data_IF_741702312223
#
_entry.id   IF_741702312223
#
_cell.length_a   1.000
_cell.length_b   1.000
_cell.length_c   1.000
_cell.angle_alpha   90.00
_cell.angle_beta   90.00
_cell.angle_gamma   90.00
#
_symmetry.space_group_name_H-M   'P 1'
#
loop_
_entity.id
_entity.type
_entity.pdbx_description
1 polymer ?
#
# COMPACT_ATOMS: atom_id res chain seq x y z
N UNK A 1 24.33 -9.78 -6.80
CA UNK A 1 23.41 -8.61 -6.97
C UNK A 1 22.47 -9.72 -8.17
N UNK A 2 23.04 -10.08 -9.14
CA UNK A 2 22.21 -10.61 -10.21
C UNK A 2 21.36 -12.51 -9.61
N UNK A 3 21.78 -13.21 -8.63
CA UNK A 3 21.38 -13.95 -8.24
C UNK A 3 20.80 -13.65 -7.29
N UNK A 4 20.39 -12.73 -6.63
CA UNK A 4 19.82 -11.75 -5.73
C UNK A 4 18.23 -11.62 -6.36
N UNK A 5 18.63 -10.48 -7.47
CA UNK A 5 17.22 -10.11 -8.54
C UNK A 5 16.65 -11.03 -8.89
N UNK A 6 17.59 -12.29 -9.46
CA UNK A 6 16.60 -13.11 -9.72
C UNK A 6 15.20 -14.41 -8.91
N UNK A 7 15.77 -14.61 -7.76
CA UNK A 7 15.48 -15.05 -6.71
C UNK A 7 14.34 -14.35 -6.60
N UNK A 8 14.46 -13.09 -5.90
CA UNK A 8 13.04 -11.64 -6.12
C UNK A 8 12.15 -12.24 -6.90
N UNK A 9 12.71 -12.54 -8.10
CA UNK A 9 11.66 -11.96 -9.24
C UNK A 9 11.42 -13.32 -9.45
N UNK A 10 11.41 -14.68 -8.66
CA UNK A 10 10.90 -15.93 -8.85
C UNK A 10 9.77 -15.82 -8.52
N UNK A 11 8.64 -16.82 -9.13
CA UNK A 11 7.50 -17.43 -8.61
C UNK A 11 6.93 -17.37 -7.52
N UNK A 12 8.53 -18.59 -6.88
CA UNK A 12 8.02 -18.66 -5.64
C UNK A 12 7.98 -17.60 -4.58
N UNK A 13 7.07 -17.77 -3.67
CA UNK A 13 6.71 -16.75 -2.57
C UNK A 13 7.59 -16.95 -1.28
N UNK A 14 8.09 -18.13 -1.16
CA UNK A 14 9.16 -18.11 -0.11
C UNK A 14 10.42 -17.46 -0.02
N UNK A 15 10.72 -16.50 0.85
CA UNK A 15 11.82 -16.59 0.60
C UNK A 15 13.40 -16.79 1.61
N UNK A 16 13.78 -17.40 1.28
CA UNK A 16 15.03 -18.11 1.84
C UNK A 16 16.55 -17.57 1.86
N UNK A 17 16.87 -16.53 2.61
CA UNK A 17 18.37 -15.79 2.37
C UNK A 17 18.99 -16.42 2.60
N UNK A 18 19.00 -17.42 3.21
CA UNK A 18 20.71 -18.50 3.35
C UNK A 18 21.01 -19.04 1.61
N UNK A 19 20.00 -19.44 0.70
CA UNK A 19 20.37 -19.28 -0.68
C UNK A 19 20.80 -18.34 -1.46
N UNK A 20 20.99 -17.54 -0.51
CA UNK A 20 21.66 -15.87 -1.30
C UNK A 20 23.03 -15.90 -0.53
N UNK A 21 23.29 -15.91 0.69
CA UNK A 21 24.85 -16.07 0.86
C UNK A 21 24.14 -16.99 1.97
N UNK A 22 25.57 -18.04 2.36
CA UNK A 22 25.18 -19.26 2.97
C UNK A 22 25.91 -18.51 4.50
N UNK A 23 25.41 -18.99 5.43
CA UNK A 23 26.13 -18.97 7.16
C UNK A 23 25.81 -17.20 7.97
N UNK A 24 25.32 -16.64 6.95
CA UNK A 24 24.79 -15.31 7.55
C UNK A 24 23.53 -15.23 8.87
N UNK A 25 23.69 -14.38 9.64
CA UNK A 25 22.18 -14.31 10.03
C UNK A 25 21.79 -13.44 10.01
N UNK A 26 20.28 -13.74 8.50
CA UNK A 26 20.03 -12.67 7.99
C UNK A 26 18.86 -11.30 8.08
N UNK A 27 18.73 -11.29 9.45
CA UNK A 27 18.34 -9.99 10.18
C UNK A 27 19.42 -8.97 10.29
N UNK A 28 20.48 -9.17 10.01
CA UNK A 28 21.78 -8.00 9.87
C UNK A 28 21.42 -7.44 8.62
N UNK A 29 20.66 -8.09 7.77
CA UNK A 29 21.02 -7.16 6.13
C UNK A 29 19.36 -6.07 6.19
N UNK A 30 18.73 -6.37 7.62
CA UNK A 30 17.68 -5.30 7.82
C UNK A 30 18.17 -3.79 8.20
N UNK A 31 17.92 -2.91 6.87
CA UNK A 31 18.04 -1.51 7.21
C UNK A 31 17.39 -0.49 7.17
N UNK A 32 17.07 0.37 8.48
CA UNK A 32 16.04 1.47 7.73
C UNK A 32 16.72 2.60 7.52
N UNK A 33 15.42 2.94 6.35
CA UNK A 33 15.83 3.87 5.47
C UNK A 33 15.41 5.07 6.27
N UNK A 34 16.76 5.97 6.37
CA UNK A 34 16.82 7.36 7.40
C UNK A 34 15.81 8.59 7.03
N UNK A 35 14.78 8.50 5.79
CA UNK A 35 13.99 9.53 5.48
C UNK A 35 12.71 9.08 6.10
N UNK A 36 12.32 7.71 5.75
CA UNK A 36 11.25 7.41 5.59
C UNK A 36 10.83 6.12 7.18
N UNK A 37 11.63 5.96 7.43
CA UNK A 37 11.55 5.04 8.60
C UNK A 37 11.65 3.67 8.40
N UNK A 38 11.36 3.67 6.88
CA UNK A 38 11.09 1.83 6.44
C UNK A 38 12.01 1.03 6.46
N UNK A 39 11.80 0.42 7.14
CA UNK A 39 13.01 -1.41 6.85
C UNK A 39 13.06 -1.80 5.73
N UNK A 40 14.25 -2.06 4.70
CA UNK A 40 14.35 -2.45 3.76
C UNK A 40 15.51 -3.64 3.71
N UNK A 41 15.66 -4.38 2.85
CA UNK A 41 16.91 -5.62 2.89
C UNK A 41 17.99 -4.68 1.93
N UNK A 42 18.96 -5.23 2.99
CA UNK A 42 20.75 -4.38 2.47
C UNK A 42 21.56 -5.79 2.80
N UNK A 43 21.95 -5.66 1.69
CA UNK A 43 22.64 -6.88 1.25
C UNK A 43 24.26 -6.87 1.47
N UNK A 44 25.22 -7.64 2.70
CA UNK A 44 26.40 -7.46 2.58
C UNK A 44 26.94 -7.53 1.01
N UNK A 45 28.26 -6.82 0.92
CA UNK A 45 29.28 -6.54 -0.34
C UNK A 45 30.32 -7.91 0.11
N UNK A 46 30.70 -9.21 -0.47
CA UNK A 46 31.89 -9.81 -0.06
C UNK A 46 33.17 -8.85 0.39
N UNK A 47 33.76 -8.74 0.85
CA UNK A 47 35.40 -8.03 1.61
C UNK A 47 36.16 -8.03 0.36
N UNK A 48 36.32 -6.72 -0.41
CA UNK A 48 37.17 -6.34 -0.92
C UNK A 48 37.17 -5.18 -1.25
N UNK A 49 35.64 -4.19 -1.29
CA UNK A 49 36.34 -2.72 -1.04
C UNK A 49 34.79 -1.77 -0.45
N UNK A 50 35.69 -1.57 0.73
CA UNK A 50 34.94 -0.72 1.54
C UNK A 50 34.04 0.34 1.60
N UNK A 51 32.73 0.32 0.46
CA UNK A 51 31.76 0.63 0.60
C UNK A 51 30.18 -0.09 1.11
N UNK A 52 29.38 1.67 1.14
CA UNK A 52 28.50 1.23 1.76
C UNK A 52 27.53 0.12 1.62
N UNK A 53 26.80 -0.69 2.15
CA UNK A 53 25.89 -1.79 1.88
C UNK A 53 24.73 -1.70 0.78
N UNK A 54 24.43 -1.67 0.23
CA UNK A 54 24.11 -1.85 -1.06
C UNK A 54 22.53 -2.03 -0.92
N UNK A 55 21.85 -1.14 0.09
CA UNK A 55 20.39 -1.15 0.04
C UNK A 55 19.50 -1.09 -1.17
N UNK A 56 18.72 -2.35 -1.12
CA UNK A 56 17.41 -2.53 -1.80
C UNK A 56 16.62 -1.72 -1.62
N UNK A 57 16.51 -0.55 -1.68
CA UNK A 57 15.25 0.28 -1.96
C UNK A 57 14.17 -0.27 -2.38
N UNK A 58 13.76 -1.09 -3.06
CA UNK A 58 12.92 -1.45 -3.64
C UNK A 58 12.42 -2.81 -3.11
N UNK A 59 12.92 -3.42 -1.96
CA UNK A 59 13.07 -4.50 -1.01
C UNK A 59 12.38 -3.99 0.23
N UNK A 60 11.15 -3.96 0.85
CA UNK A 60 10.43 -3.20 1.61
C UNK A 60 10.16 -4.71 2.85
N UNK A 61 10.73 -4.57 3.70
CA UNK A 61 10.72 -5.87 4.66
C UNK A 61 9.23 -5.48 5.78
N UNK A 62 8.47 -6.49 6.19
CA UNK A 62 7.36 -5.46 6.84
C UNK A 62 7.20 -7.07 8.14
N UNK A 63 7.37 -7.04 9.12
CA UNK A 63 7.65 -7.77 10.11
C UNK A 63 6.06 -7.88 10.89
N UNK A 64 5.24 -9.07 10.97
CA UNK A 64 3.97 -9.56 11.37
C UNK A 64 4.09 -10.38 12.11
N UNK A 65 3.07 -10.50 13.41
CA UNK A 65 2.60 -11.54 14.37
C UNK A 65 0.88 -11.20 14.85
N UNK A 66 1.10 -12.23 15.63
CA UNK A 66 -0.19 -12.27 15.87
C UNK A 66 -0.60 -13.04 17.52
N UNK A 67 -0.65 -12.07 18.13
CA UNK A 67 -1.08 -12.81 19.77
C UNK A 67 -2.29 -13.14 20.06
N UNK A 68 -2.89 -13.83 20.95
CA UNK A 68 -3.91 -14.45 21.18
C UNK A 68 -4.13 -14.74 23.08
N UNK A 69 -4.75 -14.38 23.67
CA UNK A 69 -4.79 -13.94 25.21
C UNK A 69 -5.87 -15.32 25.32
N UNK A 70 -5.96 -16.39 26.12
CA UNK A 70 -6.50 -17.86 26.26
C UNK A 70 -6.83 -18.38 25.21
N UNK A 71 -6.38 -18.40 24.52
CA UNK A 71 -6.14 -19.18 22.86
C UNK A 71 -6.97 -20.46 23.05
N UNK A 72 -8.10 -20.91 22.81
CA UNK A 72 -8.44 -22.42 22.61
C UNK A 72 -9.75 -22.04 23.33
N UNK A 73 -10.44 -21.08 24.36
CA UNK A 73 -11.21 -21.01 24.88
C UNK A 73 -12.34 -20.18 24.64
N UNK A 74 -13.77 -19.87 25.09
CA UNK A 74 -14.50 -18.87 24.98
C UNK A 74 -14.35 -17.61 24.95
N UNK A 75 -13.42 -17.37 26.06
CA UNK A 75 -13.05 -16.21 26.32
C UNK A 75 -11.30 -15.50 25.99
N UNK A 76 -11.02 -16.36 24.56
CA UNK A 76 -10.06 -15.88 23.47
C UNK A 76 -10.15 -14.47 23.02
N UNK A 77 -8.89 -13.63 23.27
CA UNK A 77 -8.60 -12.70 22.98
C UNK A 77 -7.78 -12.40 21.60
N UNK A 78 -7.72 -12.14 20.41
CA UNK A 78 -6.78 -12.09 19.59
C UNK A 78 -6.10 -10.56 19.41
N UNK A 79 -4.97 -10.26 18.97
CA UNK A 79 -4.20 -8.77 18.93
C UNK A 79 -3.30 -9.22 17.83
N UNK A 80 -3.44 -8.37 16.90
CA UNK A 80 -2.40 -8.60 15.49
C UNK A 80 -1.24 -7.14 15.72
N UNK A 81 0.38 -7.23 14.76
CA UNK A 81 0.89 -6.16 14.65
C UNK A 81 1.08 -6.58 13.45
N UNK A 82 1.57 -5.43 12.84
CA UNK A 82 2.44 -5.40 11.37
C UNK A 82 3.54 -3.84 11.92
N UNK A 83 4.56 -4.51 11.51
CA UNK A 83 5.97 -3.40 11.81
C UNK A 83 6.33 -2.83 10.69
N UNK A 84 6.76 -2.18 10.02
CA UNK A 84 7.49 -1.28 8.74
C UNK A 84 8.75 -0.77 9.36
N UNK A 85 9.54 -0.49 10.22
CA UNK A 85 10.25 0.04 11.21
C UNK A 85 10.11 0.95 12.41
N UNK A 86 11.16 1.14 13.28
CA UNK A 86 11.45 2.13 13.99
C UNK A 86 10.67 3.14 14.50
N UNK A 87 10.93 4.50 13.32
CA UNK A 87 10.58 5.72 13.47
C UNK A 87 9.36 5.31 12.04
N UNK A 88 8.62 4.30 11.83
CA UNK A 88 7.28 3.94 11.26
C UNK A 88 6.16 4.40 11.89
N UNK A 89 5.73 4.94 13.02
CA UNK A 89 4.85 5.12 13.95
C UNK A 89 3.51 5.60 13.26
N UNK A 90 3.79 5.99 11.67
CA UNK A 90 2.22 6.57 10.93
C UNK A 90 1.44 5.18 10.01
N UNK A 91 2.73 4.24 10.03
CA UNK A 91 2.38 3.52 9.05
C UNK A 91 1.86 1.84 9.95
N UNK A 92 2.90 1.42 11.66
CA UNK A 92 3.00 0.58 12.23
C UNK A 92 1.74 0.35 12.94
N UNK A 93 0.88 -0.51 12.46
CA UNK A 93 -0.40 -0.63 12.97
C UNK A 93 -0.45 -2.47 13.83
N UNK A 94 -0.92 -1.84 14.97
CA UNK A 94 -1.54 -2.73 16.43
C UNK A 94 -2.72 -3.01 17.22
N UNK A 95 -3.30 -3.96 16.79
CA UNK A 95 -4.36 -3.56 18.00
C UNK A 95 -5.42 -4.88 18.13
N UNK A 96 -6.00 -5.52 19.36
CA UNK A 96 -7.05 -6.18 19.15
C UNK A 96 -7.46 -6.80 17.92
N UNK A 97 -7.67 -8.11 17.70
CA UNK A 97 -8.24 -8.44 16.62
C UNK A 97 -10.03 -8.49 16.75
N UNK A 98 -10.34 -7.44 15.37
CA UNK A 98 -11.70 -7.24 15.04
C UNK A 98 -12.36 -8.61 15.80
N UNK A 99 -13.58 -8.48 16.48
CA UNK A 99 -14.95 -9.38 16.94
C UNK A 99 -15.12 -9.78 15.99
N UNK A 100 -15.24 -9.58 15.07
CA UNK A 100 -15.92 -10.43 13.38
C UNK A 100 -15.21 -11.43 13.09
N UNK A 101 -13.94 -11.13 13.55
CA UNK A 101 -12.50 -12.12 13.10
C UNK A 101 -12.82 -13.49 14.15
N UNK A 102 -11.96 -14.30 13.70
CA UNK A 102 -11.80 -15.78 14.93
C UNK A 102 -10.74 -15.41 15.76
N UNK A 103 -11.41 -15.23 17.13
CA UNK A 103 -10.19 -14.42 18.08
C UNK A 103 -9.25 -16.19 18.54
N UNK A 104 -8.50 -16.36 17.33
CA UNK A 104 -7.26 -17.43 17.32
C UNK A 104 -6.24 -17.00 17.02
N UNK A 105 -5.11 -17.39 17.38
CA UNK A 105 -3.87 -16.93 16.68
C UNK A 105 -3.41 -16.59 15.37
N UNK A 106 -3.54 -18.30 14.75
CA UNK A 106 -3.97 -17.88 13.63
C UNK A 106 -4.42 -17.16 12.19
N UNK A 107 -5.24 -16.58 12.97
CA UNK A 107 -6.29 -15.58 12.28
C UNK A 107 -5.39 -14.04 12.62
N UNK A 108 -5.12 -14.10 13.66
CA UNK A 108 -4.10 -12.90 14.34
C UNK A 108 -3.24 -12.67 12.90
N UNK A 109 -2.34 -13.85 13.14
CA UNK A 109 -1.34 -13.35 12.44
C UNK A 109 -1.75 -13.26 10.79
N UNK A 110 -2.40 -14.01 10.29
CA UNK A 110 -3.11 -13.63 8.87
C UNK A 110 -3.82 -12.58 8.70
N UNK A 111 -4.38 -11.75 9.78
CA UNK A 111 -5.18 -10.08 9.84
C UNK A 111 -3.56 -9.77 9.94
N UNK A 112 -2.67 -9.64 10.78
CA UNK A 112 -2.09 -9.27 10.76
C UNK A 112 -0.81 -8.66 9.05
N UNK A 113 -0.55 -9.60 8.56
CA UNK A 113 -0.43 -10.02 6.71
C UNK A 113 -1.28 -9.47 5.93
N UNK A 114 -2.56 -9.10 6.05
CA UNK A 114 -3.84 -8.57 5.17
C UNK A 114 -3.31 -7.11 5.80
N UNK A 115 -3.35 -6.58 6.75
CA UNK A 115 -3.08 -4.97 7.38
C UNK A 115 -2.39 -4.60 6.55
N UNK A 116 -0.74 -5.35 6.78
CA UNK A 116 0.87 -4.81 6.12
C UNK A 116 0.49 -4.85 4.64
N UNK A 117 -0.26 -5.50 4.25
CA UNK A 117 -0.56 -5.31 2.63
C UNK A 117 -0.94 -4.12 2.40
N UNK A 118 -2.37 -4.30 3.11
CA UNK A 118 -3.38 -2.74 2.61
C UNK A 118 -2.20 -1.49 3.08
N UNK A 119 -2.12 -1.23 3.89
CA UNK A 119 -0.74 -0.33 4.60
C UNK A 119 0.09 -0.01 3.56
N UNK A 120 0.27 -1.05 3.06
CA UNK A 120 1.48 -0.90 1.92
C UNK A 120 1.07 -0.75 0.55
N UNK A 121 0.04 -0.71 -0.13
CA UNK A 121 -0.76 -0.17 -0.93
C UNK A 121 -1.20 1.68 -0.42
N UNK A 122 -1.52 1.83 0.34
CA UNK A 122 -1.54 3.50 0.89
C UNK A 122 -0.95 4.11 0.98
N UNK A 123 0.61 3.62 1.41
CA UNK A 123 1.68 4.29 1.53
C UNK A 123 2.63 4.42 0.31
N UNK A 124 2.55 3.29 -0.61
CA UNK A 124 3.55 2.69 -1.77
C UNK A 124 2.83 3.90 -2.54
N UNK A 125 1.94 4.09 -2.57
CA UNK A 125 1.00 5.08 -4.05
C UNK A 125 1.27 6.77 -4.19
N UNK A 126 2.39 6.92 -3.20
CA UNK A 126 3.32 8.07 -3.22
C UNK A 126 4.44 8.09 -3.77
N UNK A 127 5.06 7.15 -4.61
CA UNK A 127 6.32 7.31 -5.16
C UNK A 127 6.46 6.18 -5.99
N UNK A 128 7.21 6.08 -7.04
CA UNK A 128 6.86 5.13 -8.58
C UNK A 128 7.77 3.91 -8.06
N UNK A 129 7.59 3.18 -6.86
CA UNK A 129 7.90 1.53 -6.76
C UNK A 129 7.18 0.44 -7.88
N UNK A 130 7.04 0.89 -8.48
CA UNK A 130 6.57 0.00 -9.57
C UNK A 130 7.85 -1.40 -9.78
N UNK A 131 7.66 -2.78 -9.68
CA UNK A 131 8.28 -3.79 -9.60
C UNK A 131 9.22 -3.35 -8.17
N UNK A 132 8.86 -3.83 -7.35
CA UNK A 132 8.91 -3.71 -5.83
C UNK A 132 8.73 -4.85 -4.93
N UNK A 133 9.29 -5.61 -4.46
CA UNK A 133 9.27 -6.31 -3.16
C UNK A 133 9.03 -6.01 -1.96
N UNK A 134 7.62 -6.97 -1.81
CA UNK A 134 7.33 -6.41 -0.23
C UNK A 134 7.70 -8.01 0.57
N UNK A 135 8.40 -8.18 1.33
CA UNK A 135 9.09 -9.23 2.12
C UNK A 135 8.05 -9.06 3.73
N UNK A 136 7.11 -10.30 3.83
CA UNK A 136 6.31 -10.19 4.79
C UNK A 136 7.47 -11.10 5.95
N UNK A 137 8.03 -10.83 6.83
CA UNK A 137 8.49 -11.30 8.05
C UNK A 137 7.63 -11.75 8.81
N UNK A 138 7.90 -13.01 9.22
CA UNK A 138 7.07 -13.83 10.82
C UNK A 138 8.23 -14.84 11.19
N UNK A 139 7.59 -15.19 12.08
CA UNK A 139 8.07 -16.77 12.66
C UNK A 139 6.90 -17.32 12.65
N UNK A 140 5.59 -17.28 12.21
CA UNK A 140 4.44 -18.34 12.36
C UNK A 140 4.92 -19.37 11.22
N UNK A 141 4.77 -20.44 10.78
CA UNK A 141 5.26 -21.37 10.40
C UNK A 141 3.96 -21.04 9.17
N UNK A 142 2.59 -21.62 9.94
CA UNK A 142 1.35 -21.57 9.97
C UNK A 142 1.08 -20.70 8.25
N UNK A 143 1.38 -19.48 8.37
CA UNK A 143 1.34 -18.53 7.12
C UNK A 143 2.56 -18.54 6.72
N UNK A 144 3.91 -18.89 6.18
CA UNK A 144 5.28 -18.92 5.69
C UNK A 144 4.52 -20.25 5.35
N UNK A 145 4.04 -21.53 5.37
CA UNK A 145 3.83 -22.18 4.48
C UNK A 145 2.84 -22.24 3.72
N UNK A 146 1.69 -21.66 4.57
CA UNK A 146 0.24 -21.68 3.72
C UNK A 146 0.75 -20.40 2.63
N UNK A 147 0.67 -19.64 2.79
CA UNK A 147 1.03 -18.27 1.93
C UNK A 147 2.07 -18.28 0.69
N UNK A 148 2.87 -19.06 1.28
CA UNK A 148 4.66 -19.51 -0.01
C UNK A 148 3.90 -19.96 -0.95
N UNK A 149 2.85 -21.18 -1.04
CA UNK A 149 2.21 -21.62 -2.12
C UNK A 149 1.03 -21.16 -2.50
N UNK A 150 0.53 -21.85 -3.65
CA UNK A 150 -0.58 -20.95 -4.50
C UNK A 150 -1.56 -21.88 -3.60
N UNK A 151 -2.80 -21.80 -3.51
CA UNK A 151 -3.62 -21.94 -2.49
C UNK A 151 -4.50 -22.87 -3.59
N UNK A 152 -4.16 -23.01 -4.98
CA UNK A 152 -4.33 -24.58 -5.96
C UNK A 152 -3.60 -25.69 -5.82
N UNK A 153 -2.19 -25.10 -4.74
CA UNK A 153 -0.89 -26.45 -4.70
C UNK A 153 -1.52 -26.80 -3.52
N UNK A 154 -2.16 -26.41 -2.72
CA UNK A 154 -2.68 -26.61 -1.10
C UNK A 154 -3.67 -28.01 -1.34
N UNK A 155 -4.74 -27.46 -2.13
CA UNK A 155 -5.73 -28.84 -2.24
C UNK A 155 -5.26 -29.99 -2.54
N UNK A 156 -3.82 -29.85 -3.52
CA UNK A 156 -3.28 -30.96 -4.15
C UNK A 156 -2.36 -32.13 -3.19
N UNK A 157 -1.60 -30.89 -2.49
CA UNK A 157 0.23 -31.72 -2.01
C UNK A 157 -0.37 -31.47 -0.34
N UNK A 158 -1.06 -30.92 0.46
CA UNK A 158 -1.17 -30.81 1.87
C UNK A 158 -1.95 -32.11 2.65
N UNK A 159 -1.69 -32.18 3.77
CA UNK A 159 -2.10 -33.19 5.05
C UNK A 159 -3.74 -32.43 5.31
N UNK A 160 -4.68 -33.31 5.53
CA UNK A 160 -5.87 -33.19 5.90
C UNK A 160 -5.83 -32.20 7.13
N UNK A 161 -5.02 -32.17 7.89
CA UNK A 161 -4.77 -30.90 9.01
C UNK A 161 -4.64 -29.79 8.47
N UNK A 162 -3.66 -29.14 8.05
CA UNK A 162 -3.26 -28.12 7.21
C UNK A 162 -4.39 -27.58 6.28
N UNK A 163 -5.02 -27.95 5.65
CA UNK A 163 -5.90 -28.11 4.65
C UNK A 163 -7.77 -27.07 6.07
N UNK A 164 -7.66 -28.35 6.63
CA UNK A 164 -9.26 -27.78 7.75
C UNK A 164 -8.32 -26.40 8.77
N UNK A 165 -7.04 -26.60 8.99
CA UNK A 165 -7.20 -25.22 9.44
C UNK A 165 -7.37 -24.26 8.57
N UNK A 166 -6.47 -23.98 7.74
CA UNK A 166 -7.09 -23.24 6.43
C UNK A 166 -8.51 -23.03 6.10
N UNK A 167 -8.93 -23.62 6.18
CA UNK A 167 -10.50 -23.57 5.70
C UNK A 167 -11.70 -22.48 6.84
N UNK A 168 -10.48 -22.70 8.23
CA UNK A 168 -11.31 -22.29 9.17
C UNK A 168 -11.37 -20.77 9.19
N UNK A 169 -10.45 -20.32 8.43
CA UNK A 169 -9.66 -18.54 8.49
C UNK A 169 -10.03 -18.32 6.59
N UNK A 170 -10.67 -19.28 6.39
CA UNK A 170 -10.66 -18.85 4.39
C UNK A 170 -11.04 -17.89 4.00
N UNK A 171 -11.69 -16.98 4.42
CA UNK A 171 -11.96 -15.58 3.89
C UNK A 171 -11.06 -14.81 4.46
N UNK A 172 -10.31 -14.90 5.28
CA UNK A 172 -8.88 -13.85 5.60
C UNK A 172 -7.80 -14.61 4.76
N UNK A 173 -7.40 -15.70 4.41
CA UNK A 173 -7.01 -16.36 3.38
C UNK A 173 -7.02 -15.94 1.85
N UNK A 174 -8.51 -16.17 1.64
CA UNK A 174 -9.02 -15.21 0.44
C UNK A 174 -8.40 -13.66 0.41
N UNK A 175 -8.69 -13.35 1.01
CA UNK A 175 -9.02 -11.76 1.32
C UNK A 175 -7.22 -11.19 0.89
N UNK A 176 -6.21 -12.12 1.75
CA UNK A 176 -5.00 -11.85 1.66
C UNK A 176 -4.15 -12.39 0.05
N UNK A 177 -4.55 -13.24 -0.52
CA UNK A 177 -4.41 -13.88 -1.70
C UNK A 177 -4.78 -13.22 -2.71
N UNK A 178 -6.41 -12.38 -2.83
CA UNK A 178 -6.77 -11.42 -3.52
C UNK A 178 -6.08 -10.34 -3.69
N UNK A 179 -5.57 -9.48 -2.46
CA UNK A 179 -4.58 -8.48 -2.66
C UNK A 179 -3.25 -8.83 -3.03
N UNK A 180 -2.59 -10.03 -2.40
CA UNK A 180 -1.15 -10.60 -3.57
C UNK A 180 -1.30 -10.58 -5.03
N UNK A 181 -2.58 -10.99 -5.37
CA UNK A 181 -2.97 -11.52 -6.68
C UNK A 181 -3.07 -9.83 -7.96
N UNK A 182 -3.76 -9.44 -6.77
CA UNK A 182 -4.23 -7.83 -7.65
C UNK A 182 -3.12 -6.69 -7.41
N UNK A 183 -2.02 -7.41 -6.65
CA UNK A 183 -0.52 -6.36 -6.27
C UNK A 183 0.26 -6.66 -7.45
N UNK A 184 0.48 -8.04 -7.86
CA UNK A 184 1.03 -8.32 -8.82
C UNK A 184 0.00 -8.40 -10.27
N UNK A 185 -1.02 -8.16 -10.57
CA UNK A 185 -1.50 -8.10 -11.42
C UNK A 185 -1.29 -6.66 -12.52
N UNK A 186 -1.49 -5.47 -11.34
CA UNK A 186 -1.33 -4.12 -11.42
C UNK A 186 0.35 -4.07 -11.49
N UNK A 187 1.21 -4.93 -11.59
CA UNK A 187 2.62 -4.63 -11.28
C UNK A 187 3.53 -3.79 -10.04
N UNK A 188 2.15 -3.89 -9.13
CA UNK A 188 2.52 -2.86 -7.76
C UNK A 188 4.24 -3.54 -7.58
N UNK A 189 3.55 -4.32 -6.47
CA UNK A 189 4.76 -5.68 -6.14
C UNK A 189 4.30 -6.55 -6.04
N UNK A 190 5.54 -7.28 -5.49
CA UNK A 190 5.44 -9.08 -5.46
C UNK A 190 5.74 -9.00 -3.98
N UNK A 191 5.00 -10.05 -3.92
CA UNK A 191 5.04 -10.35 -2.20
C UNK A 191 5.88 -11.48 -1.65
N UNK A 192 6.94 -11.59 -0.79
CA UNK A 192 7.37 -12.42 -0.78
C UNK A 192 7.39 -13.37 1.26
N UNK A 193 7.27 -14.59 1.60
CA UNK A 193 7.70 -14.59 2.99
C UNK A 193 8.37 -15.64 3.30
N UNK A 194 8.67 -14.74 4.67
CA UNK A 194 10.14 -14.74 4.95
C UNK A 194 9.85 -15.56 6.65
N UNK A 195 10.12 -17.24 6.82
CA UNK A 195 10.06 -17.71 7.88
C UNK A 195 11.52 -16.96 8.68
N UNK A 196 11.17 -16.75 10.04
CA UNK A 196 12.10 -16.74 10.98
C UNK A 196 12.29 -17.21 12.43
N UNK A 197 13.17 -17.23 13.30
CA UNK A 197 12.98 -17.45 14.55
C UNK A 197 12.42 -16.81 15.58
N UNK A 198 11.45 -16.78 16.49
CA UNK A 198 11.40 -15.71 17.31
C UNK A 198 11.70 -14.28 17.63
N UNK A 199 13.05 -14.81 18.08
CA UNK A 199 13.92 -13.55 18.44
C UNK A 199 14.01 -12.58 17.91
N UNK A 200 14.40 -12.63 16.30
CA UNK A 200 14.16 -12.27 15.20
C UNK A 200 13.13 -11.44 14.85
N UNK A 201 11.63 -11.23 15.61
CA UNK A 201 10.47 -10.99 14.78
C UNK A 201 10.03 -9.93 16.45
N UNK A 202 10.41 -9.72 17.51
CA UNK A 202 10.54 -8.95 18.45
C UNK A 202 9.84 -7.88 18.30
N UNK A 203 9.84 -6.89 17.70
CA UNK A 203 9.07 -5.86 17.65
C UNK A 203 7.48 -5.66 17.30
N UNK A 204 7.45 -6.77 15.98
CA UNK A 204 5.71 -7.15 15.65
C UNK A 204 5.32 -7.62 16.70
N UNK A 205 6.24 -8.96 17.70
CA UNK A 205 5.47 -9.46 18.60
C UNK A 205 5.25 -8.47 19.91
N UNK A 206 6.09 -7.36 19.79
CA UNK A 206 5.66 -6.11 20.95
C UNK A 206 4.49 -5.25 20.86
N UNK A 207 4.23 -5.13 19.16
CA UNK A 207 3.71 -4.49 18.52
C UNK A 207 2.08 -4.71 18.72
N UNK A 208 2.09 -6.69 18.25
CA UNK A 208 0.42 -7.27 18.52
C UNK A 208 0.62 -7.36 20.44
N UNK A 209 1.42 -7.08 21.02
CA UNK A 209 1.14 -7.25 22.14
C UNK A 209 0.13 -6.01 23.25
N UNK A 210 1.15 -4.33 22.32
CA UNK A 210 0.35 -3.26 22.75
C UNK A 210 -0.68 -3.46 22.61
N UNK A 211 -1.18 -4.18 21.82
CA UNK A 211 -2.77 -4.30 21.17
C UNK A 211 -3.77 -4.34 22.74
N UNK A 212 -3.51 -5.45 23.59
CA UNK A 212 -3.90 -5.58 24.16
C UNK A 212 -4.27 -4.29 26.03
N UNK A 213 -2.91 -3.70 25.72
CA UNK A 213 -2.61 -2.47 26.72
C UNK A 213 -3.26 -1.14 26.08
N UNK A 214 -3.71 -1.28 25.21
CA UNK A 214 -4.44 -0.50 24.20
C UNK A 214 -6.15 -1.13 24.97
N UNK A 215 -6.48 0.02 26.17
CA UNK A 215 -7.68 0.15 26.82
C UNK A 215 -8.50 0.27 25.59
N UNK A 216 -9.81 -0.78 25.13
CA UNK A 216 -10.44 -0.84 24.10
C UNK A 216 -11.34 1.08 24.21
N UNK A 217 -10.41 1.38 23.10
CA UNK A 217 -11.12 3.19 23.56
C UNK A 217 -12.44 3.15 23.53
N UNK A 218 -13.08 3.55 24.02
CA UNK A 218 -14.40 3.97 24.12
C UNK A 218 -14.48 5.47 24.62
N UNK A 219 -12.57 5.91 24.39
CA UNK A 219 -12.17 7.51 24.35
C UNK A 219 -12.74 7.91 23.35
N UNK A 220 -13.25 9.17 23.59
CA UNK A 220 -12.96 10.28 22.96
C UNK A 220 -11.81 10.37 22.27
N UNK A 221 -11.97 10.61 20.35
CA UNK A 221 -10.80 10.51 19.66
C UNK A 221 -9.45 11.41 20.40
N UNK A 222 -8.25 10.99 20.61
CA UNK A 222 -6.77 11.82 20.26
C UNK A 222 -7.88 13.48 19.23
N UNK A 223 -7.08 14.55 18.89
CA UNK A 223 -7.23 15.03 17.81
C UNK A 223 -6.81 14.70 16.29
N UNK A 224 -7.32 13.52 16.13
CA UNK A 224 -7.49 12.96 15.21
C UNK A 224 -7.18 13.78 13.49
N UNK A 225 -5.87 13.71 12.88
CA UNK A 225 -5.23 14.87 12.01
C UNK A 225 -7.04 14.59 10.95
N UNK A 226 -6.82 16.08 10.68
CA UNK A 226 -8.03 16.18 9.56
C UNK A 226 -8.39 15.13 8.52
N UNK A 227 -7.31 14.42 7.83
CA UNK A 227 -7.39 13.83 6.84
C UNK A 227 -8.03 12.27 7.74
N UNK A 228 -7.46 11.72 8.55
CA UNK A 228 -8.21 10.60 9.26
C UNK A 228 -9.36 10.79 9.74
N UNK A 229 -10.11 12.13 10.34
CA UNK A 229 -11.39 12.22 10.46
C UNK A 229 -12.23 12.66 9.05
N UNK A 230 -12.10 13.30 7.83
CA UNK A 230 -12.18 12.85 6.79
C UNK A 230 -12.58 11.42 6.15
N UNK A 231 -11.81 10.78 6.35
CA UNK A 231 -11.59 8.82 5.99
C UNK A 231 -12.67 8.39 7.19
N UNK A 232 -12.90 8.37 8.03
CA UNK A 232 -12.83 7.89 9.17
C UNK A 232 -15.47 8.69 8.54
N UNK A 233 -15.23 10.11 8.82
CA UNK A 233 -16.50 10.14 8.29
C UNK A 233 -17.30 9.98 6.98
N UNK A 234 -16.45 9.40 5.80
CA UNK A 234 -16.81 8.65 4.65
C UNK A 234 -17.13 7.05 4.69
N UNK A 235 -16.20 6.50 5.81
CA UNK A 235 -16.16 5.02 6.14
C UNK A 235 -17.69 4.98 7.00
N UNK A 236 -18.10 5.31 8.13
CA UNK A 236 -18.58 5.38 9.59
C UNK A 236 -19.82 6.47 9.45
N UNK A 237 -19.88 7.43 8.67
CA UNK A 237 -21.13 8.95 8.84
C UNK A 237 -21.33 9.15 7.78
N UNK A 238 -20.93 9.15 6.18
CA UNK A 238 -21.71 9.26 4.76
C UNK A 238 -22.89 8.47 4.33
N UNK A 239 -22.50 7.36 4.85
CA UNK A 239 -23.81 6.19 4.60
C UNK A 239 -24.89 6.81 5.57
N UNK A 240 -24.98 7.03 6.68
CA UNK A 240 -26.39 7.62 7.39
C UNK A 240 -26.48 9.06 6.91
N UNK A 241 -26.40 10.06 6.18
CA UNK A 241 -26.68 10.96 5.46
C UNK A 241 -27.82 10.81 4.14
N UNK A 242 -28.65 10.76 4.26
CA UNK A 242 -29.62 10.93 3.19
C UNK A 242 -29.37 11.33 1.65
N UNK A 243 -28.35 12.82 2.14
CA UNK A 243 -28.58 13.57 0.65
C UNK A 243 -26.99 13.02 -0.19
N UNK A 244 -26.05 12.16 1.14
CA UNK A 244 -24.97 11.51 0.85
C UNK A 244 -24.93 10.22 -0.01
N UNK A 245 -26.53 9.81 0.31
CA UNK A 245 -26.86 8.42 -0.40
C UNK A 245 -27.10 9.41 -1.57
N UNK A 246 -28.51 9.69 -1.63
CA UNK A 246 -29.00 10.29 -3.24
C UNK A 246 -27.70 11.05 -3.90
N UNK A 247 -26.45 11.55 -3.56
CA UNK A 247 -25.13 11.95 -4.12
C UNK A 247 -24.74 10.65 -4.87
N UNK A 248 -24.24 9.87 -4.11
CA UNK A 248 -23.60 8.23 -4.19
C UNK A 248 -24.26 7.88 -5.32
N UNK A 249 -25.78 7.85 -4.93
CA UNK A 249 -26.57 6.81 -6.06
C UNK A 249 -26.11 7.71 -7.56
N UNK A 250 -26.37 9.17 -7.72
CA UNK A 250 -26.02 9.47 -8.76
C UNK A 250 -24.84 9.74 -9.17
N UNK A 251 -24.01 9.71 -8.20
CA UNK A 251 -22.32 9.61 -9.25
C UNK A 251 -22.07 8.06 -9.00
N UNK A 252 -23.09 6.85 -9.22
CA UNK A 252 -22.66 5.84 -9.09
C UNK A 252 -21.81 5.25 -8.88
N UNK A 253 -21.40 5.86 -7.23
CA UNK A 253 -20.71 5.13 -6.12
C UNK A 253 -21.02 4.50 -5.00
N UNK A 254 -20.34 3.70 -4.69
CA UNK A 254 -21.26 2.72 -3.29
C UNK A 254 -20.84 3.24 -1.96
N UNK A 255 -21.30 3.74 -0.70
CA UNK A 255 -21.07 3.82 0.35
C UNK A 255 -20.65 2.98 1.10
N UNK A 256 -19.66 2.72 1.87
CA UNK A 256 -19.39 1.68 2.38
C UNK A 256 -20.17 1.61 4.00
N UNK A 257 -20.84 0.47 4.05
CA UNK A 257 -21.75 0.21 4.96
C UNK A 257 -21.15 -0.45 5.85
N UNK A 258 -20.28 -0.12 6.52
CA UNK A 258 -19.90 -1.03 7.80
C UNK A 258 -19.69 -2.36 7.91
N UNK A 259 -18.26 -2.92 7.52
CA UNK A 259 -17.50 -4.05 7.20
C UNK A 259 -17.55 -3.83 5.92
N UNK A 260 -16.07 -4.22 5.61
CA UNK A 260 -15.32 -4.06 4.14
C UNK A 260 -15.66 -5.64 4.26
N UNK A 261 -16.63 -6.60 3.33
CA UNK A 261 -16.50 -7.55 3.10
C UNK A 261 -16.50 -7.24 1.79
N UNK A 262 -15.15 -7.86 1.35
CA UNK A 262 -14.39 -8.57 0.03
C UNK A 262 -14.79 -7.10 -1.52
N UNK A 263 -13.52 -6.94 -1.48
CA UNK A 263 -13.31 -6.03 -2.79
C UNK A 263 -13.84 -4.63 -2.96
N UNK A 264 -13.39 -3.66 -2.30
CA UNK A 264 -13.69 -2.22 -2.88
C UNK A 264 -13.81 -0.95 -2.03
N UNK A 265 -12.55 -0.88 -1.28
CA UNK A 265 -11.93 0.04 -0.62
C UNK A 265 -10.75 1.07 -1.54
N UNK A 266 -10.90 1.78 -2.43
CA UNK A 266 -10.27 2.07 -3.61
C UNK A 266 -10.02 3.57 -2.57
N UNK A 267 -9.51 3.86 -1.53
CA UNK A 267 -9.23 5.31 -0.97
C UNK A 267 -10.59 6.16 -1.35
N UNK A 268 -9.93 7.73 -0.86
CA UNK A 268 -10.82 8.57 -1.13
C UNK A 268 -10.42 8.89 -3.07
N UNK A 269 -9.71 8.78 -3.23
CA UNK A 269 -9.47 8.62 -5.08
C UNK A 269 -10.62 8.17 -6.06
N UNK A 270 -11.48 7.40 -5.50
CA UNK A 270 -12.48 7.23 -6.67
C UNK A 270 -14.01 7.89 -6.71
N UNK A 271 -13.93 8.12 -4.65
CA UNK A 271 -15.11 9.31 -4.71
C UNK A 271 -15.24 10.73 -4.88
N UNK A 272 -13.50 10.84 -4.90
CA UNK A 272 -12.87 12.65 -5.82
C UNK A 272 -12.82 12.61 -6.55
N UNK A 273 -12.61 11.40 -7.69
CA UNK A 273 -12.61 11.59 -9.15
C UNK A 273 -14.16 12.04 -9.84
N UNK A 274 -14.99 10.82 -9.15
CA UNK A 274 -16.38 11.11 -9.38
C UNK A 274 -16.98 12.14 -9.30
N UNK A 275 -16.91 12.92 -8.06
CA UNK A 275 -17.36 13.48 -7.98
C UNK A 275 -16.74 15.03 -9.11
N UNK A 276 -15.60 15.11 -9.20
CA UNK A 276 -15.11 15.42 -10.46
C UNK A 276 -15.81 15.32 -11.57
N UNK A 277 -15.53 14.02 -12.51
CA UNK A 277 -16.14 13.84 -13.73
C UNK A 277 -17.51 14.28 -14.22
N UNK A 278 -18.21 13.96 -12.65
CA UNK A 278 -19.86 14.85 -13.13
C UNK A 278 -19.77 15.93 -12.64
N UNK A 279 -18.99 17.09 -12.32
CA UNK A 279 -19.02 18.02 -12.06
C UNK A 279 -19.87 18.57 -10.51
N UNK A 280 -20.07 17.42 -9.83
CA UNK A 280 -20.40 17.48 -8.68
C UNK A 280 -19.34 18.05 -7.15
N UNK A 281 -17.99 18.15 -7.43
CA UNK A 281 -16.97 18.46 -6.93
C UNK A 281 -17.61 19.93 -6.16
N UNK A 282 -18.05 19.85 -5.31
CA UNK A 282 -18.29 21.55 -4.77
C UNK A 282 -18.24 21.32 -3.11
N UNK A 283 -18.00 22.50 -2.83
CA UNK A 283 -17.90 22.20 -0.92
C UNK A 283 -18.59 21.91 -0.01
N UNK A 284 -20.13 21.99 -0.49
CA UNK A 284 -21.43 21.12 -0.17
C UNK A 284 -21.04 19.35 -0.50
N UNK A 285 -21.23 19.42 -0.88
CA UNK A 285 -20.59 17.72 -1.46
C UNK A 285 -19.50 16.98 -0.74
N UNK A 286 -18.28 17.83 -1.18
CA UNK A 286 -17.00 17.19 0.08
C UNK A 286 -17.09 16.69 1.08
N UNK A 287 -18.27 18.04 1.64
CA UNK A 287 -18.49 17.82 3.12
C UNK A 287 -19.52 17.09 3.52
N UNK A 288 -20.80 16.46 2.99
CA UNK A 288 -20.96 15.38 3.11
C UNK A 288 -20.51 14.00 2.67
N UNK A 289 -19.63 13.91 1.38
CA UNK A 289 -18.23 12.60 2.00
C UNK A 289 -17.50 12.58 3.02
N UNK A 290 -16.78 13.45 3.27
CA UNK A 290 -15.62 13.65 4.05
C UNK A 290 -15.75 14.52 4.99
N UNK A 291 -17.26 15.23 5.62
CA UNK A 291 -17.33 15.33 6.72
C UNK A 291 -17.05 17.01 7.05
N UNK A 292 -17.49 17.93 7.55
CA UNK A 292 -17.38 19.49 7.54
C UNK A 292 -15.97 19.97 7.45
N UNK A 293 -14.81 18.58 7.89
CA UNK A 293 -13.36 19.33 8.38
C UNK A 293 -12.42 19.16 6.91
N UNK A 294 -12.85 18.38 6.29
CA UNK A 294 -12.22 18.18 4.79
C UNK A 294 -11.33 18.88 4.44
N UNK A 295 -11.70 20.13 4.09
CA UNK A 295 -11.06 21.40 3.81
C UNK A 295 -9.53 21.35 4.33
N UNK A 296 -9.35 21.07 5.89
CA UNK A 296 -8.47 21.05 6.88
C UNK A 296 -7.11 19.66 6.44
N UNK A 297 -7.92 18.75 5.42
CA UNK A 297 -7.24 17.21 4.82
C UNK A 297 -6.36 18.12 3.85
N UNK A 298 -5.06 18.41 4.05
CA UNK A 298 -4.07 18.68 2.66
C UNK A 298 -4.47 17.28 1.58
N UNK A 299 -4.48 15.98 1.97
CA UNK A 299 -4.46 15.12 1.07
C UNK A 299 -5.63 14.86 -0.32
N UNK A 300 -6.72 15.44 0.51
CA UNK A 300 -7.93 15.30 0.06
C UNK A 300 -8.23 16.74 -0.56
N UNK A 301 -7.43 17.79 -0.52
CA UNK A 301 -7.78 18.74 -1.12
C UNK A 301 -6.67 18.99 -2.23
N UNK A 302 -5.45 18.08 -2.35
CA UNK A 302 -4.56 17.93 -3.77
C UNK A 302 -4.92 16.44 -4.38
N UNK A 303 -5.71 15.53 -3.64
CA UNK A 303 -6.35 14.53 -4.83
C UNK A 303 -7.40 14.75 -5.34
N UNK A 304 -8.44 16.20 -5.01
CA UNK A 304 -9.00 17.12 -5.95
C UNK A 304 -8.96 17.65 -6.90
N UNK A 305 -7.76 18.77 -6.38
CA UNK A 305 -6.70 19.12 -7.53
C UNK A 305 -5.99 18.27 -9.01
N UNK A 306 -5.84 17.13 -7.96
CA UNK A 306 -4.77 16.33 -9.20
C UNK A 306 -6.08 15.86 -10.38
N UNK A 307 -7.23 15.55 -9.99
CA UNK A 307 -8.36 14.81 -10.51
C UNK A 307 -9.10 16.23 -11.21
N UNK A 308 -9.11 17.30 -10.63
CA UNK A 308 -9.69 18.53 -11.34
C UNK A 308 -9.14 19.01 -12.65
N UNK A 309 -7.42 19.12 -12.18
CA UNK A 309 -6.50 19.00 -13.57
C UNK A 309 -6.37 18.19 -14.93
N UNK A 310 -6.66 16.95 -14.43
CA UNK A 310 -6.71 15.69 -15.43
C UNK A 310 -8.25 15.61 -16.26
N UNK A 311 -9.31 16.34 -15.76
CA UNK A 311 -10.06 16.35 -16.86
C UNK A 311 -10.14 18.23 -17.26
N UNK A 312 -9.66 18.99 -16.86
CA UNK A 312 -9.88 20.39 -17.12
C UNK A 312 -8.91 20.49 -18.18
N UNK A 313 -7.60 20.28 -17.66
CA UNK A 313 -6.21 19.55 -19.02
C UNK A 313 -6.51 18.87 -19.71
N UNK A 314 -6.76 19.29 -21.32
CA UNK A 314 -6.76 18.31 -22.81
C UNK A 314 -5.62 17.71 -22.36
N UNK A 315 -5.16 16.06 -22.46
CA UNK A 315 -4.69 15.53 -22.37
C UNK A 315 -3.02 15.81 -23.50
N UNK A 316 -2.12 15.49 -22.72
CA UNK A 316 -0.39 16.03 -23.36
C UNK A 316 -0.20 15.20 -24.76
N UNK A 317 0.86 15.63 -25.57
CA UNK A 317 0.47 15.20 -26.72
C UNK A 317 0.61 13.29 -27.17
N UNK A 318 -0.47 13.03 -28.24
CA UNK A 318 -0.95 11.67 -28.37
C UNK A 318 0.20 10.55 -27.77
N UNK A 319 0.65 10.68 -27.13
CA UNK A 319 1.89 9.46 -26.83
C UNK A 319 1.76 9.09 -25.63
N UNK A 320 1.35 9.99 -24.60
CA UNK A 320 1.34 9.84 -23.40
C UNK A 320 -0.15 8.84 -22.59
N UNK A 321 -0.48 8.25 -22.83
CA UNK A 321 -1.49 7.41 -22.40
C UNK A 321 -2.08 7.94 -20.84
N UNK A 322 -3.12 7.81 -20.25
CA UNK A 322 -3.68 8.53 -19.46
C UNK A 322 -3.23 7.07 -18.34
N UNK A 323 -3.03 7.36 -16.66
CA UNK A 323 -2.87 5.96 -16.04
C UNK A 323 -3.64 4.88 -15.97
N UNK A 324 -3.14 3.78 -15.92
CA UNK A 324 -4.16 2.95 -16.68
C UNK A 324 -5.15 2.39 -15.09
N UNK A 325 -4.86 2.51 -13.82
CA UNK A 325 -5.37 3.23 -12.76
C UNK A 325 -6.76 4.10 -12.80
N UNK A 326 -6.87 5.15 -13.70
CA UNK A 326 -7.29 5.96 -13.67
C UNK A 326 -8.28 5.94 -15.02
N UNK A 327 -8.03 4.87 -15.97
CA UNK A 327 -8.68 4.72 -17.16
C UNK A 327 -9.70 3.73 -16.46
N UNK A 328 -9.04 2.59 -15.40
CA UNK A 328 -10.14 1.63 -14.66
C UNK A 328 -11.20 2.15 -13.91
N UNK A 329 -10.70 3.45 -13.03
CA UNK A 329 -11.95 4.06 -12.54
C UNK A 329 -13.11 5.15 -13.48
N UNK A 330 -12.26 5.19 -14.61
CA UNK A 330 -13.28 6.08 -15.32
C UNK A 330 -13.81 5.38 -16.21
N UNK A 331 -14.08 3.29 -16.26
CA UNK A 331 -14.61 2.78 -17.20
C UNK A 331 -16.22 2.40 -17.16
N UNK A 332 -16.74 2.64 -15.93
CA UNK A 332 -18.11 2.78 -15.28
C UNK A 332 -18.70 4.30 -15.97
N UNK A 333 -17.75 5.43 -15.70
CA UNK A 333 -18.79 6.62 -16.04
C UNK A 333 -19.01 6.53 -17.74
N UNK A 334 -20.25 6.61 -17.75
CA UNK A 334 -20.73 6.83 -19.26
C UNK A 334 -20.58 8.06 -20.06
N UNK A 335 -20.93 9.26 -18.69
CA UNK A 335 -20.70 10.42 -19.04
C UNK A 335 -19.86 11.45 -17.94
N UNK A 336 -19.48 12.11 -18.92
CA UNK A 336 -18.23 13.42 -17.89
C UNK A 336 -18.74 14.68 -18.41
N UNK A 337 -19.03 15.40 -16.99
CA UNK A 337 -19.69 16.44 -17.38
C UNK A 337 -18.71 17.34 -16.33
N UNK A 338 -17.61 17.28 -16.40
CA UNK A 338 -16.81 18.57 -15.42
C UNK A 338 -17.38 19.73 -15.24
N UNK A 339 -17.46 20.37 -14.39
CA UNK A 339 -17.32 21.87 -13.78
C UNK A 339 -16.23 22.62 -14.84
N UNK A 340 -16.84 23.90 -15.04
CA UNK A 340 -15.93 24.56 -16.24
C UNK A 340 -14.99 24.99 -15.33
N UNK A 341 -13.90 25.55 -15.57
CA UNK A 341 -12.75 25.84 -14.21
C UNK A 341 -13.27 27.58 -13.74
N UNK A 342 -13.20 27.76 -12.89
CA UNK A 342 -12.96 28.76 -12.04
C UNK A 342 -11.89 29.71 -12.27
N UNK A 343 -12.07 31.40 -12.62
CA UNK A 343 -10.74 32.00 -12.38
C UNK A 343 -9.69 31.58 -11.83
N UNK A 344 -10.04 31.22 -9.89
CA UNK A 344 -8.69 30.08 -9.50
C UNK A 344 -7.97 28.73 -9.92
N UNK A 345 -9.40 27.94 -10.79
CA UNK A 345 -8.76 26.99 -11.68
C UNK A 345 -7.55 27.77 -13.26
N UNK A 346 -8.35 28.57 -13.75
CA UNK A 346 -7.58 28.55 -14.66
C UNK A 346 -5.89 29.46 -14.29
N UNK A 347 -5.61 29.96 -13.33
CA UNK A 347 -4.59 30.39 -13.00
C UNK A 347 -3.50 29.07 -12.24
N UNK A 348 -4.20 28.47 -11.40
CA UNK A 348 -3.11 27.04 -11.50
C UNK A 348 -3.17 25.97 -12.36
N UNK A 349 -4.11 26.27 -13.40
CA UNK A 349 -3.56 25.52 -14.96
C UNK A 349 -2.79 26.16 -15.50
N UNK A 350 -2.85 27.76 -15.74
CA UNK A 350 -1.60 28.64 -16.44
C UNK A 350 -0.50 27.97 -15.24
N UNK A 351 -0.55 28.65 -14.09
CA UNK A 351 0.95 28.15 -13.31
C UNK A 351 1.21 26.33 -13.36
N UNK A 352 0.57 25.77 -13.61
CA UNK A 352 0.69 24.05 -14.03
C UNK A 352 1.87 23.91 -15.08
N UNK A 353 0.71 24.23 -16.39
CA UNK A 353 1.37 24.48 -18.05
C UNK A 353 2.83 25.05 -17.79
N UNK A 354 3.19 26.15 -17.28
CA UNK A 354 4.25 27.13 -17.22
C UNK A 354 5.42 25.74 -16.71
N UNK A 355 4.75 25.12 -16.11
CA UNK A 355 5.89 24.38 -14.89
C UNK A 355 6.25 23.31 -16.18
N UNK A 356 5.34 22.80 -16.48
CA UNK A 356 5.83 21.50 -18.01
C UNK A 356 6.39 21.94 -18.84
N UNK A 357 6.43 23.46 -18.99
CA UNK A 357 6.84 23.73 -20.32
C UNK A 357 8.62 24.08 -20.09
N UNK A 358 9.05 24.50 -18.14
CA UNK A 358 10.26 24.79 -18.06
C UNK A 358 11.00 23.38 -17.78
N UNK A 359 10.06 22.42 -17.13
CA UNK A 359 10.79 21.00 -17.26
C UNK A 359 10.56 20.35 -18.72
N UNK A 360 9.93 20.57 -19.61
CA UNK A 360 10.93 20.02 -20.68
C UNK A 360 11.73 20.70 -21.65
N UNK A 361 12.08 21.90 -21.39
CA UNK A 361 13.52 22.70 -21.30
C UNK A 361 14.21 22.42 -21.00
N UNK A 362 14.52 22.27 -19.54
CA UNK A 362 15.77 21.05 -18.75
C UNK A 362 16.19 20.13 -19.33
N UNK A 363 14.60 19.10 -19.88
CA UNK A 363 15.25 17.68 -20.73
C UNK A 363 15.84 17.97 -21.72
N UNK A 364 15.48 18.99 -22.53
CA UNK A 364 15.99 19.04 -23.97
C UNK A 364 17.30 19.98 -23.61
N UNK A 365 17.88 20.45 -22.83
CA UNK A 365 19.17 21.47 -22.68
C UNK A 365 20.22 19.90 -21.87
N UNK A 366 19.41 19.34 -21.25
CA UNK A 366 20.38 17.30 -20.73
C UNK A 366 20.36 16.54 -21.53
N UNK A 367 19.71 16.67 -22.33
CA UNK A 367 20.10 15.85 -24.12
C UNK A 367 20.48 16.06 -24.88
N UNK A 368 21.37 17.17 -25.18
CA UNK A 368 22.39 17.80 -26.32
C UNK A 368 23.87 17.79 -25.83
N UNK A 369 24.42 16.34 -27.19
CA UNK A 369 25.30 16.60 -26.47
C UNK A 369 26.50 17.46 -26.67
N UNK A 370 27.38 17.99 -25.43
CA UNK A 370 28.56 19.12 -25.39
C UNK A 370 29.12 18.64 -26.83
N UNK A 371 29.59 19.56 -28.39
CA UNK A 371 30.20 19.19 -29.10
C UNK A 371 31.55 19.58 -28.62
N UNK A 372 32.42 18.34 -28.10
CA UNK A 372 33.70 17.98 -27.81
C UNK A 372 34.25 17.10 -28.33
N UNK A 373 33.85 15.66 -29.19
CA UNK A 373 34.13 15.08 -29.49
C UNK A 373 34.50 14.67 -30.65
N UNK A 374 34.74 15.46 -31.54
CA UNK A 374 35.21 15.10 -33.07
C UNK A 374 36.42 15.71 -33.26
N UNK A 375 37.78 15.92 -32.72
CA UNK A 375 38.97 15.80 -33.09
C UNK A 375 39.73 14.79 -32.17
N UNK A 376 39.68 13.33 -32.70
CA UNK A 376 40.96 12.82 -32.46
C UNK A 376 40.78 11.39 -33.36
N UNK A 377 40.74 10.97 -34.72
CA UNK A 377 41.12 10.00 -35.27
C UNK A 377 41.49 10.10 -37.12
N UNK A 378 42.62 10.87 -36.94
CA UNK A 378 42.86 11.02 -38.86
C UNK A 378 44.74 10.75 -38.39
N UNK A 379 45.38 10.15 -39.12
CA UNK A 379 46.34 9.28 -38.62
C UNK A 379 46.49 8.11 -38.50
N UNK A 380 47.14 6.92 -39.16
CA UNK A 380 47.51 6.53 -40.19
C UNK A 380 47.16 5.39 -40.94
N UNK A 381 47.92 4.98 -41.90
CA UNK A 381 48.69 5.21 -42.62
C UNK A 381 48.34 5.61 -44.09
#
# INVERSE_FOLDING_TARGET
MEAVQKKLQADERLFNPCEIVPGTIPTQWICEDRRTGVSHLSIPEEEATGSPSNTLRKVIVISVHGACKWNGTEASKAAFGAWFGKDCGWVNDGDVLPESESQKSNAAVLYAAKRALEQTEDVIGIEPLSNSTVIIKTHSAYIAKCLSHHIQEWEENESHDTVAEASTNGLLFEAVENLIQEAVAENRFRVKFWLVEKKYNEDAITLANTGYDRKQYELSPPESNPLERSINYWMQKAHSDPLAQQLCQRLGISLPRSSITSGGFTGITAPIRRLVAMGEDTPPNFKRLFGPEWKDARAIREEWWTNRLDFLVPQRPRDSPRSPFRESLDADIRWQRPRKPTADDEKRIAQHLKTIAQNKRKEVISTTPTEDQTKNLSLEP
#
